data_IF_542181093377
#
_entry.id   IF_542181093377
#
_cell.length_a   1.000
_cell.length_b   1.000
_cell.length_c   1.000
_cell.angle_alpha   90.00
_cell.angle_beta   90.00
_cell.angle_gamma   90.00
#
_symmetry.space_group_name_H-M   'P 1'
#
loop_
_entity.id
_entity.type
_entity.pdbx_description
1 polymer ?
#
# COMPACT_ATOMS: atom_id res chain seq x y z
N UNK A 1 39.85 -0.92 43.50
CA UNK A 1 39.32 -0.75 42.15
C UNK A 1 39.28 -1.51 41.15
N UNK A 2 38.25 -1.75 40.32
CA UNK A 2 38.65 -1.95 38.68
C UNK A 2 38.25 -3.37 38.00
N UNK A 3 37.45 -4.38 38.54
CA UNK A 3 36.44 -5.03 37.57
C UNK A 3 35.30 -4.49 37.36
N UNK A 4 35.37 -2.63 37.48
CA UNK A 4 33.98 -2.75 36.79
C UNK A 4 33.99 -1.88 35.16
N UNK A 5 34.70 -2.88 34.56
CA UNK A 5 35.28 -2.99 32.93
C UNK A 5 33.87 -3.87 32.43
N UNK A 6 33.38 -4.75 32.92
CA UNK A 6 32.62 -6.27 32.37
C UNK A 6 31.10 -5.71 32.27
N UNK A 7 30.37 -4.65 33.69
CA UNK A 7 29.07 -4.72 33.39
C UNK A 7 29.10 -3.63 32.65
N UNK A 8 29.88 -2.42 32.72
CA UNK A 8 29.80 -1.60 31.31
C UNK A 8 29.61 -1.42 30.25
N UNK A 9 30.28 -2.52 29.61
CA UNK A 9 30.28 -3.24 28.27
C UNK A 9 29.09 -3.73 28.04
N UNK A 10 28.23 -4.42 29.15
CA UNK A 10 26.83 -5.14 28.94
C UNK A 10 26.14 -3.89 28.65
N UNK A 11 25.90 -2.99 29.43
CA UNK A 11 25.33 -2.00 29.42
C UNK A 11 24.92 -1.18 28.18
N UNK A 12 26.27 -0.66 27.85
CA UNK A 12 26.47 0.41 26.25
C UNK A 12 25.44 -0.42 24.82
N UNK A 13 25.87 -2.14 25.36
CA UNK A 13 25.45 -3.24 24.23
C UNK A 13 23.64 -2.88 24.19
N UNK A 14 22.69 -2.46 25.08
CA UNK A 14 21.53 -3.23 25.77
C UNK A 14 21.00 -1.25 24.94
N UNK A 15 21.71 -0.60 25.12
CA UNK A 15 21.45 1.05 24.45
C UNK A 15 21.31 1.33 23.20
N UNK A 16 21.70 0.99 22.19
CA UNK A 16 21.79 0.26 20.33
C UNK A 16 20.29 -0.45 20.32
N UNK A 17 19.44 -0.95 21.39
CA UNK A 17 18.57 -0.85 20.38
C UNK A 17 17.21 -0.33 20.40
N UNK A 18 17.72 1.37 20.23
CA UNK A 18 16.71 2.24 20.30
C UNK A 18 16.11 1.94 18.70
N UNK A 19 15.35 1.17 18.56
CA UNK A 19 14.27 0.08 17.06
C UNK A 19 14.67 2.18 16.28
N UNK A 20 15.02 1.84 15.11
CA UNK A 20 14.67 3.33 13.92
C UNK A 20 13.09 2.55 14.25
N UNK A 21 12.25 3.98 14.40
CA UNK A 21 10.86 4.22 14.23
C UNK A 21 11.11 4.48 12.35
N UNK A 22 10.88 3.12 11.92
CA UNK A 22 10.35 3.28 10.48
C UNK A 22 9.73 4.70 10.40
N UNK A 23 9.37 5.64 9.56
CA UNK A 23 8.25 6.57 9.26
C UNK A 23 6.48 5.67 8.97
N UNK A 24 6.27 5.62 9.39
CA UNK A 24 4.55 5.09 9.30
C UNK A 24 4.15 6.03 8.33
N UNK A 25 3.66 5.08 7.47
CA UNK A 25 2.49 6.01 6.54
C UNK A 25 1.20 6.41 7.38
N UNK A 26 0.56 7.75 6.84
CA UNK A 26 -0.31 8.18 7.67
C UNK A 26 -1.68 8.51 6.50
N UNK A 27 -2.52 8.53 7.11
CA UNK A 27 -3.75 8.61 6.24
C UNK A 27 -4.64 9.52 7.25
N UNK A 28 -4.85 10.81 6.29
CA UNK A 28 -5.62 11.85 7.03
C UNK A 28 -7.31 11.51 6.83
N UNK A 29 -8.06 10.83 5.82
CA UNK A 29 -9.08 11.50 5.28
C UNK A 29 -8.96 10.37 3.99
N UNK A 30 -9.81 10.18 3.62
CA UNK A 30 -10.88 9.52 2.17
C UNK A 30 -11.42 10.25 1.30
N UNK A 31 -11.23 10.33 0.16
CA UNK A 31 -12.05 11.02 -1.27
C UNK A 31 -11.98 9.85 -2.07
N UNK A 32 -13.39 9.96 -3.00
CA UNK A 32 -13.43 9.02 -3.87
C UNK A 32 -11.98 9.42 -5.17
N UNK A 33 -11.42 8.11 -6.12
CA UNK A 33 -10.80 8.66 -6.59
C UNK A 33 -11.73 9.54 -8.31
N UNK A 34 -10.27 9.85 -8.59
CA UNK A 34 -11.45 10.73 -10.29
C UNK A 34 -11.51 9.72 -11.26
N UNK A 35 -11.39 8.52 -11.07
CA UNK A 35 -10.99 7.26 -11.89
C UNK A 35 -12.16 6.16 -12.10
N UNK A 36 -12.20 5.74 -10.81
CA UNK A 36 -13.07 4.64 -10.94
C UNK A 36 -13.87 5.11 -9.49
N UNK A 37 -15.15 5.23 -9.90
CA UNK A 37 -16.39 5.60 -8.65
C UNK A 37 -15.83 4.75 -8.02
N UNK A 38 -16.17 5.07 -6.69
CA UNK A 38 -16.89 4.63 -5.38
C UNK A 38 -14.94 3.82 -5.08
N UNK A 39 -14.04 3.92 -5.32
CA UNK A 39 -12.47 3.71 -4.45
C UNK A 39 -12.22 4.71 -3.80
N UNK A 40 -11.93 4.66 -2.34
CA UNK A 40 -11.30 5.57 -1.55
C UNK A 40 -9.87 5.62 -1.71
N UNK A 41 -9.81 6.51 -1.82
CA UNK A 41 -8.38 7.30 -1.85
C UNK A 41 -7.86 8.43 -0.82
N UNK A 42 -6.86 7.84 -0.07
CA UNK A 42 -6.19 9.04 0.84
C UNK A 42 -5.97 10.47 0.82
N UNK A 43 -7.17 10.95 1.17
CA UNK A 43 -6.92 12.58 0.99
C UNK A 43 -5.62 13.63 0.84
N UNK A 44 -4.56 12.66 1.48
CA UNK A 44 -2.91 13.18 1.56
C UNK A 44 -1.90 12.13 0.48
N UNK A 45 -2.73 11.45 -0.66
CA UNK A 45 -1.84 10.85 -1.55
C UNK A 45 -2.04 11.99 -2.52
N UNK A 46 -1.09 12.14 -3.29
CA UNK A 46 -0.72 13.09 -4.11
C UNK A 46 -0.59 12.02 -5.93
N UNK A 47 -1.63 12.89 -6.65
CA UNK A 47 -1.76 11.87 -7.29
C UNK A 47 -0.37 12.19 -8.17
N UNK A 48 0.03 10.86 -9.27
CA UNK A 48 1.12 11.07 -10.02
C UNK A 48 0.92 11.39 -11.51
N UNK A 49 0.28 10.03 -11.90
CA UNK A 49 -0.15 10.07 -13.14
C UNK A 49 -0.91 9.03 -13.59
N UNK A 50 -2.10 9.19 -14.55
CA UNK A 50 -3.27 8.57 -15.06
C UNK A 50 -2.46 8.26 -16.10
N UNK A 51 -3.13 6.68 -17.07
CA UNK A 51 -2.38 5.73 -17.91
C UNK A 51 -3.80 5.49 -18.52
N UNK A 52 -4.38 5.72 -19.82
CA UNK A 52 -5.59 5.34 -20.10
C UNK A 52 -5.20 4.22 -21.34
N UNK A 53 -3.53 4.21 -22.04
CA UNK A 53 -3.19 3.54 -23.02
C UNK A 53 -2.55 2.76 -22.34
N UNK A 54 -2.95 1.42 -21.24
CA UNK A 54 -1.74 0.40 -20.75
C UNK A 54 -1.11 -0.64 -22.51
N UNK A 55 0.22 -1.08 -22.13
CA UNK A 55 0.70 -1.67 -22.78
C UNK A 55 -0.02 -3.32 -22.28
N UNK A 56 -0.62 -3.36 -21.13
CA UNK A 56 -1.08 -4.62 -20.57
C UNK A 56 -2.87 -4.60 -20.69
N UNK A 57 -3.34 -5.28 -21.99
CA UNK A 57 -4.53 -4.98 -22.34
C UNK A 57 -5.67 -5.51 -21.43
N UNK A 58 -5.78 -6.22 -20.17
CA UNK A 58 -6.28 -6.37 -19.07
C UNK A 58 -6.50 -5.23 -18.36
N UNK A 59 -5.85 -4.31 -18.18
CA UNK A 59 -6.00 -2.68 -17.48
C UNK A 59 -6.40 -1.77 -18.68
N UNK A 60 -8.00 -1.52 -18.24
CA UNK A 60 -8.69 -0.34 -19.05
C UNK A 60 -7.79 1.24 -18.76
N UNK A 61 -7.65 1.58 -17.09
CA UNK A 61 -7.31 2.90 -16.68
C UNK A 61 -6.63 2.31 -15.31
N UNK A 62 -5.50 2.95 -15.09
CA UNK A 62 -4.74 3.49 -13.74
C UNK A 62 -4.64 4.69 -13.30
N UNK A 63 -4.40 4.71 -12.16
CA UNK A 63 -3.78 6.41 -11.66
C UNK A 63 -2.82 5.55 -10.71
N UNK A 64 -1.59 6.33 -10.47
CA UNK A 64 -0.62 6.05 -9.49
C UNK A 64 -0.61 7.32 -8.81
N UNK A 65 -0.21 7.37 -7.37
CA UNK A 65 -0.50 7.87 -5.88
C UNK A 65 0.91 8.15 -5.44
N UNK A 66 1.34 8.96 -4.70
CA UNK A 66 2.57 9.55 -3.63
C UNK A 66 1.70 9.28 -2.62
N UNK A 67 2.14 8.20 -1.84
CA UNK A 67 1.64 8.47 0.20
C UNK A 67 2.67 7.94 0.76
N UNK A 68 3.62 8.95 1.44
CA UNK A 68 5.00 8.37 1.96
C UNK A 68 4.81 7.59 3.01
N UNK A 69 6.06 6.99 2.72
CA UNK A 69 5.93 5.62 3.78
C UNK A 69 5.11 4.44 3.25
N UNK A 70 4.09 4.73 2.42
CA UNK A 70 3.09 3.34 2.21
C UNK A 70 4.10 2.69 1.51
N UNK A 71 3.59 0.87 1.83
CA UNK A 71 4.56 0.00 1.42
C UNK A 71 5.62 -0.28 2.36
N UNK A 72 6.16 0.29 2.96
CA UNK A 72 7.12 0.12 3.81
C UNK A 72 8.34 0.22 3.01
N UNK A 73 9.62 0.12 3.71
CA UNK A 73 10.85 -0.04 2.90
C UNK A 73 10.82 -1.56 1.90
N UNK A 74 11.05 -1.15 0.58
CA UNK A 74 11.10 -1.88 -0.33
C UNK A 74 9.53 -2.94 -0.90
N UNK A 75 8.54 -1.69 -0.19
CA UNK A 75 7.37 -1.90 -0.88
C UNK A 75 6.56 -3.23 -0.66
N UNK A 76 7.41 -3.74 0.67
CA UNK A 76 6.64 -5.42 0.78
C UNK A 76 5.53 -5.12 1.82
N UNK A 77 5.26 -3.98 2.43
CA UNK A 77 4.06 -3.98 3.09
C UNK A 77 2.66 -3.59 2.62
N UNK A 78 1.84 -4.59 3.03
CA UNK A 78 0.07 -4.66 2.71
C UNK A 78 0.18 -3.41 3.93
N UNK A 79 -0.64 -1.99 3.72
CA UNK A 79 -1.49 -1.13 4.31
C UNK A 79 -2.74 -1.48 4.96
N UNK A 80 -2.60 -2.09 5.79
CA UNK A 80 -3.91 -2.89 6.79
C UNK A 80 -4.98 -1.97 6.76
N UNK A 81 -5.02 -1.16 7.27
CA UNK A 81 -5.68 0.12 7.66
C UNK A 81 -6.43 0.50 6.11
N UNK A 82 -5.76 0.57 5.09
CA UNK A 82 -6.28 1.15 3.69
C UNK A 82 -7.11 0.14 3.18
N UNK A 83 -6.77 -1.71 3.51
CA UNK A 83 -7.50 -2.56 2.79
C UNK A 83 -8.74 -2.77 3.66
N UNK A 84 -8.76 -2.43 5.11
CA UNK A 84 -9.98 -2.08 6.09
C UNK A 84 -10.89 -1.52 5.45
N UNK A 85 -10.53 -0.33 4.76
CA UNK A 85 -11.19 1.16 5.00
C UNK A 85 -12.10 -0.12 3.36
N UNK A 86 -11.23 -0.54 2.37
CA UNK A 86 -11.74 -1.10 1.20
C UNK A 86 -12.82 -1.88 1.62
N UNK A 87 -12.76 -2.80 2.21
CA UNK A 87 -13.34 -3.70 2.87
C UNK A 87 -14.65 -3.14 3.23
N UNK A 88 -14.89 -2.05 4.15
CA UNK A 88 -15.43 -1.50 4.64
C UNK A 88 -16.73 -0.68 3.72
N UNK A 89 -16.08 -0.40 2.60
CA UNK A 89 -16.79 0.18 1.63
C UNK A 89 -16.88 -1.04 0.58
N UNK A 90 -17.00 -2.14 0.86
CA UNK A 90 -17.66 -3.50 -0.07
C UNK A 90 -16.75 -3.74 -1.36
N UNK A 91 -15.58 -3.76 -1.25
CA UNK A 91 -14.82 -4.39 -2.15
C UNK A 91 -13.89 -5.32 -1.38
N UNK A 92 -14.20 -6.46 -2.14
CA UNK A 92 -13.87 -7.90 -1.63
C UNK A 92 -12.72 -8.26 -1.98
N UNK A 93 -11.38 -8.45 -1.20
CA UNK A 93 -9.97 -8.83 -2.06
C UNK A 93 -10.49 -10.38 -2.70
N UNK A 94 -9.95 -10.87 -3.57
CA UNK A 94 -9.95 -12.05 -4.13
C UNK A 94 -8.36 -12.28 -4.19
N UNK A 95 -8.39 -13.28 -2.43
CA UNK A 95 -6.91 -13.69 -1.68
C UNK A 95 -6.32 -14.69 -2.57
N UNK A 96 -7.04 -15.57 -3.53
CA UNK A 96 -6.90 -16.53 -4.61
C UNK A 96 -6.17 -16.24 -5.79
N UNK A 97 -5.75 -14.46 -5.86
CA UNK A 97 -5.83 -14.51 -7.10
C UNK A 97 -4.45 -13.24 -6.80
N UNK A 98 -4.28 -13.19 -5.55
CA UNK A 98 -2.95 -12.71 -5.23
C UNK A 98 -1.74 -12.26 -5.71
N UNK A 99 -0.75 -11.35 -6.33
CA UNK A 99 0.22 -11.55 -6.65
C UNK A 99 1.19 -10.60 -6.41
N UNK A 100 2.02 -11.32 -5.21
CA UNK A 100 3.30 -10.38 -4.43
C UNK A 100 2.69 -9.60 -3.83
N UNK A 101 2.51 -7.92 -4.66
CA UNK A 101 2.34 -6.77 -4.03
C UNK A 101 0.98 -6.45 -4.80
N UNK A 102 0.76 -6.96 -5.56
CA UNK A 102 -0.73 -6.94 -6.56
C UNK A 102 -1.71 -7.53 -5.58
N UNK A 103 -2.88 -6.85 -5.59
CA UNK A 103 -4.22 -6.92 -4.98
C UNK A 103 -5.18 -7.04 -5.81
N UNK A 104 -5.79 -8.09 -6.22
CA UNK A 104 -7.14 -7.66 -6.52
C UNK A 104 -8.23 -7.52 -5.47
N UNK A 105 -9.28 -6.74 -5.83
CA UNK A 105 -10.43 -6.52 -5.44
C UNK A 105 -11.92 -6.72 -5.95
N UNK A 106 -12.97 -6.88 -5.78
CA UNK A 106 -14.21 -6.54 -6.61
C UNK A 106 -15.48 -6.11 -5.45
N UNK A 107 -15.56 -5.40 -6.97
CA UNK A 107 -17.26 -4.91 -6.09
C UNK A 107 -18.10 -4.61 -7.34
N UNK A 108 -19.61 -5.26 -6.97
CA UNK A 108 -20.44 -5.27 -7.88
C UNK A 108 -19.68 -6.29 -9.37
N UNK A 109 -19.64 -5.52 -10.56
CA UNK A 109 -19.19 -6.19 -11.94
C UNK A 109 -17.69 -5.56 -12.31
N UNK A 110 -17.07 -4.72 -11.14
CA UNK A 110 -15.94 -3.65 -11.64
C UNK A 110 -14.54 -4.79 -10.48
N UNK A 111 -13.83 -5.37 -10.84
CA UNK A 111 -12.71 -5.57 -10.66
C UNK A 111 -11.29 -4.45 -10.63
N UNK A 112 -10.93 -4.49 -10.06
CA UNK A 112 -9.54 -3.63 -9.45
C UNK A 112 -8.64 -4.84 -8.61
N UNK A 113 -6.82 -3.99 -9.76
CA UNK A 113 -5.82 -4.63 -9.33
C UNK A 113 -5.04 -2.84 -8.36
N UNK A 114 -4.81 -3.12 -6.87
CA UNK A 114 -4.01 -2.39 -6.47
C UNK A 114 -2.93 -2.55 -6.27
N UNK A 115 -1.95 -1.83 -6.88
CA UNK A 115 -0.09 -2.55 -6.67
C UNK A 115 0.14 -1.83 -5.14
N UNK A 116 1.09 -2.16 -4.70
CA UNK A 116 1.77 -1.37 -3.51
C UNK A 116 3.03 -1.50 -3.69
N UNK A 117 3.97 -0.28 -4.07
CA UNK A 117 5.30 0.19 -3.60
C UNK A 117 5.90 0.84 -2.62
N UNK A 118 7.16 1.05 -2.44
CA UNK A 118 7.80 1.95 -1.77
C UNK A 118 7.42 3.35 -2.21
N UNK A 119 6.56 3.84 -0.97
CA UNK A 119 5.69 5.68 -1.35
C UNK A 119 4.94 5.82 -2.27
N UNK A 120 4.61 4.81 -2.89
CA UNK A 120 3.19 4.77 -3.81
C UNK A 120 2.28 3.75 -3.68
N UNK A 121 1.32 3.61 -4.54
CA UNK A 121 0.61 2.79 -4.59
C UNK A 121 -0.58 3.19 -6.40
N UNK A 122 -0.63 2.22 -6.95
CA UNK A 122 -1.38 2.25 -7.99
C UNK A 122 -2.92 1.31 -7.76
N UNK A 123 -3.69 2.22 -8.85
CA UNK A 123 -4.64 1.61 -8.67
C UNK A 123 -5.25 1.78 -10.17
N UNK A 124 -5.46 -0.40 -10.60
CA UNK A 124 -5.69 -0.63 -11.90
C UNK A 124 -7.58 -0.95 -12.34
N UNK A 125 -8.29 -0.25 -12.84
CA UNK A 125 -9.44 -1.03 -13.40
C UNK A 125 -9.04 -1.41 -14.36
N UNK A 126 -9.61 -2.60 -14.02
CA UNK A 126 -9.31 -4.00 -14.75
C UNK A 126 -10.78 -3.91 -16.21
N UNK A 127 -10.34 -4.69 -17.30
CA UNK A 127 -10.90 -5.10 -17.93
C UNK A 127 -12.09 -6.05 -17.53
N UNK A 128 -13.88 -6.02 -18.09
CA UNK A 128 -14.58 -6.87 -17.23
C UNK A 128 -14.52 -8.34 -17.50
N UNK A 129 -13.87 -8.78 -18.35
CA UNK A 129 -13.19 -10.08 -18.96
C UNK A 129 -12.06 -10.50 -18.70
N UNK A 130 -11.06 -9.73 -18.24
CA UNK A 130 -9.35 -9.70 -18.11
C UNK A 130 -9.51 -11.31 -16.83
N UNK A 131 -8.43 -11.91 -17.47
CA UNK A 131 -7.90 -13.11 -16.53
C UNK A 131 -7.21 -12.74 -15.17
N UNK A 132 -7.63 -13.25 -14.00
CA UNK A 132 -7.03 -12.96 -13.19
C UNK A 132 -6.27 -13.96 -12.70
#
# INVERSE_FOLDING_TARGET
>A
MKNLRIPVIMLTLLLITSGCASATYEIKGYTSSPIIDDIPVPTNAKPLKVTTDSANPNIKISETYELKHIGGEQGLYTPADYFQKLHDEGWVELEENRMGHVHFLKKNDTVVAIEIREDTFEIHEMEKDAPL
#
